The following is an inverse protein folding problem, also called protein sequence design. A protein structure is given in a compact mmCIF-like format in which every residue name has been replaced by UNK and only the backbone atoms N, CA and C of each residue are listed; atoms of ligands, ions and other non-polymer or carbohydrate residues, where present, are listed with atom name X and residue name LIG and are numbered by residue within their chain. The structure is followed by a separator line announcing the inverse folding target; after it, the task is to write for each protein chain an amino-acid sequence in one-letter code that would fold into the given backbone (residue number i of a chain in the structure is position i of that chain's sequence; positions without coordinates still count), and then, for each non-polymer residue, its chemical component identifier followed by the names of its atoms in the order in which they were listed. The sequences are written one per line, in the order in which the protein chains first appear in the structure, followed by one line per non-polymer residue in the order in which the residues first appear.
data_IF_056722282557
#
_entry.id   IF_056722282557
#
_cell.length_a   1.000
_cell.length_b   1.000
_cell.length_c   1.000
_cell.angle_alpha   90.00
_cell.angle_beta   90.00
_cell.angle_gamma   90.00
#
_symmetry.space_group_name_H-M   'P 1'
#
loop_
_entity.id
_entity.type
_entity.pdbx_description
1 polymer ?
#
# COMPACT_ATOMS: atom_id res chain seq x y z
N UNK A 1 46.78 15.37 39.19
CA UNK A 1 46.90 13.85 39.74
C UNK A 1 45.93 13.23 40.13
N UNK A 2 45.46 11.87 39.38
CA UNK A 2 46.59 11.06 39.16
C UNK A 2 45.67 9.61 38.42
N UNK A 3 45.60 9.49 37.11
CA UNK A 3 46.07 7.96 37.02
C UNK A 3 44.77 6.58 37.13
N UNK A 4 43.95 6.83 36.22
CA UNK A 4 44.02 5.33 35.67
C UNK A 4 43.62 4.24 36.30
N UNK A 5 42.38 3.66 36.09
CA UNK A 5 42.13 1.91 35.71
C UNK A 5 41.90 1.60 34.76
N UNK A 6 42.39 1.05 34.30
CA UNK A 6 42.19 0.70 32.89
C UNK A 6 41.72 -1.22 33.46
N UNK A 7 40.86 -1.77 32.31
CA UNK A 7 40.89 -3.26 32.09
C UNK A 7 39.99 -3.80 33.34
N UNK A 8 38.65 -4.39 32.58
CA UNK A 8 38.45 -6.01 32.87
C UNK A 8 36.68 -5.98 32.18
N UNK A 9 36.46 -7.08 31.51
CA UNK A 9 35.29 -7.56 30.67
C UNK A 9 34.87 -6.25 29.89
N UNK A 10 34.45 -6.60 28.80
CA UNK A 10 34.43 -7.98 27.85
C UNK A 10 33.15 -8.59 28.05
N UNK A 11 31.93 -8.46 26.64
CA UNK A 11 30.60 -8.67 26.88
C UNK A 11 29.89 -7.74 27.22
N UNK A 12 28.47 -7.50 26.18
CA UNK A 12 28.07 -7.75 25.55
C UNK A 12 28.07 -7.38 23.73
N UNK A 13 28.76 -7.81 23.21
CA UNK A 13 27.98 -7.84 21.94
C UNK A 13 27.28 -9.18 21.04
N UNK A 14 26.32 -8.96 22.22
CA UNK A 14 25.07 -9.68 21.72
C UNK A 14 23.70 -9.33 21.95
N UNK A 15 22.92 -8.91 21.28
CA UNK A 15 21.23 -8.69 21.17
C UNK A 15 21.09 -7.33 20.64
N UNK A 16 21.20 -6.94 19.39
CA UNK A 16 20.50 -6.37 18.40
C UNK A 16 20.45 -7.30 16.95
N UNK A 17 20.37 -8.42 17.20
CA UNK A 17 19.97 -9.45 15.95
C UNK A 17 18.80 -8.91 15.04
N UNK A 18 19.29 -8.53 14.05
CA UNK A 18 18.64 -8.26 12.75
C UNK A 18 17.74 -6.89 12.79
N UNK A 19 18.54 -5.98 12.76
CA UNK A 19 17.49 -4.48 11.63
C UNK A 19 17.24 -5.28 10.89
N UNK A 20 16.07 -6.11 10.37
CA UNK A 20 15.91 -6.07 8.86
C UNK A 20 15.47 -4.13 8.79
N UNK A 21 16.31 -3.79 7.66
CA UNK A 21 16.38 -2.91 7.32
C UNK A 21 15.28 -2.77 6.80
N UNK A 22 13.91 -1.84 7.28
CA UNK A 22 12.40 -1.81 6.43
C UNK A 22 12.65 -1.33 5.06
N UNK A 23 12.39 -1.80 4.08
CA UNK A 23 12.36 -1.49 2.64
C UNK A 23 11.84 -0.23 2.81
N UNK A 24 12.57 0.51 1.91
CA UNK A 24 12.62 1.88 1.46
C UNK A 24 11.49 2.24 0.82
N UNK A 25 10.65 3.27 0.59
CA UNK A 25 9.36 3.37 -0.25
C UNK A 25 9.62 3.26 -1.91
N UNK A 26 10.69 3.41 -1.80
CA UNK A 26 11.73 3.58 -3.53
C UNK A 26 11.29 2.09 -3.72
N UNK A 27 12.09 1.08 -3.01
CA UNK A 27 12.30 -0.11 -3.26
C UNK A 27 10.61 -1.30 -3.31
N UNK A 28 9.71 -0.59 -2.30
CA UNK A 28 8.45 -0.82 -1.93
C UNK A 28 7.84 -0.87 -3.77
N UNK A 29 7.83 0.48 -4.33
CA UNK A 29 7.58 0.62 -5.30
C UNK A 29 8.53 0.13 -6.30
N UNK A 30 9.18 -0.21 -6.29
CA UNK A 30 9.57 -1.33 -6.96
C UNK A 30 9.32 -2.78 -7.06
N UNK A 31 9.32 -3.21 -5.84
CA UNK A 31 9.11 -4.61 -5.31
C UNK A 31 7.29 -4.90 -6.15
N UNK A 32 6.63 -4.17 -6.55
CA UNK A 32 5.19 -4.00 -7.64
C UNK A 32 5.51 -4.46 -8.80
N UNK A 33 6.81 -4.40 -9.42
CA UNK A 33 6.80 -4.98 -10.78
C UNK A 33 7.53 -6.34 -10.33
N UNK A 34 7.88 -7.22 -9.51
CA UNK A 34 8.68 -8.40 -9.12
C UNK A 34 7.59 -9.44 -9.56
N UNK A 35 8.48 -10.42 -10.08
CA UNK A 35 7.94 -11.58 -10.53
C UNK A 35 7.24 -12.11 -9.80
N UNK A 36 7.56 -12.26 -8.52
CA UNK A 36 7.26 -12.55 -7.29
C UNK A 36 5.95 -12.01 -6.66
N UNK A 37 5.01 -12.80 -6.60
CA UNK A 37 3.48 -12.17 -5.83
C UNK A 37 3.37 -12.19 -4.82
N UNK A 38 4.59 -13.11 -4.08
CA UNK A 38 4.62 -12.44 -2.61
C UNK A 38 5.55 -10.91 -2.24
N UNK A 39 6.45 -10.65 -2.97
CA UNK A 39 6.98 -9.47 -3.11
C UNK A 39 5.72 -8.44 -3.43
N UNK A 40 5.18 -8.20 -4.34
CA UNK A 40 4.19 -7.32 -4.87
C UNK A 40 2.85 -7.11 -3.61
N UNK A 41 2.44 -8.36 -3.25
CA UNK A 41 1.54 -7.74 -1.68
C UNK A 41 1.89 -7.23 -0.71
N UNK A 42 3.13 -7.91 -0.67
CA UNK A 42 3.97 -7.08 0.62
C UNK A 42 3.87 -5.52 0.29
N UNK A 43 4.34 -5.23 -1.13
CA UNK A 43 4.35 -3.86 -1.40
C UNK A 43 2.96 -2.92 -1.48
N UNK A 44 1.88 -3.18 -1.93
CA UNK A 44 0.43 -2.87 -2.42
C UNK A 44 0.12 -2.73 -0.82
N UNK A 45 0.52 -3.28 0.54
CA UNK A 45 -0.44 -3.47 1.59
C UNK A 45 1.04 -2.64 2.67
N UNK A 46 2.17 -2.54 2.25
CA UNK A 46 2.41 -1.56 2.86
C UNK A 46 3.22 -0.22 2.25
N UNK A 47 2.73 0.25 1.07
CA UNK A 47 3.13 1.45 0.72
C UNK A 47 1.91 2.66 0.98
N UNK A 48 0.70 2.07 1.51
CA UNK A 48 -0.38 3.13 1.44
C UNK A 48 -0.48 3.74 2.99
N UNK A 49 0.62 2.95 3.96
CA UNK A 49 1.35 3.71 5.05
C UNK A 49 2.51 4.20 5.41
N UNK A 50 2.72 5.09 4.14
CA UNK A 50 3.88 5.56 4.01
C UNK A 50 3.33 6.99 3.52
N UNK A 51 3.42 7.64 4.89
CA UNK A 51 3.38 9.32 4.44
C UNK A 51 3.96 10.08 4.22
N UNK A 52 3.34 11.61 3.53
CA UNK A 52 4.07 11.87 2.26
C UNK A 52 4.92 11.59 0.86
N UNK A 53 4.37 10.73 0.63
CA UNK A 53 5.14 9.92 -0.84
C UNK A 53 3.67 9.56 -1.91
N UNK A 54 2.37 10.37 -1.22
CA UNK A 54 0.92 9.91 -2.37
C UNK A 54 1.30 10.03 -3.96
N UNK A 55 2.13 11.37 -4.29
CA UNK A 55 2.78 11.20 -5.53
C UNK A 55 3.06 10.74 -6.37
N UNK A 56 3.93 9.33 -5.80
CA UNK A 56 4.61 8.39 -6.34
C UNK A 56 4.18 7.42 -6.13
N UNK A 57 3.11 7.31 -4.81
CA UNK A 57 2.81 5.98 -4.83
C UNK A 57 1.24 5.35 -4.96
N UNK A 58 0.81 6.83 -5.19
CA UNK A 58 -0.69 6.66 -6.29
C UNK A 58 -0.40 6.20 -7.70
N UNK A 59 -0.17 6.79 -8.42
CA UNK A 59 0.92 5.69 -9.65
C UNK A 59 1.45 4.80 -9.65
N UNK A 60 1.67 4.60 -8.93
CA UNK A 60 1.99 2.73 -8.41
C UNK A 60 0.85 1.84 -8.10
N UNK A 61 0.19 2.24 -7.68
CA UNK A 61 -0.92 1.43 -7.57
C UNK A 61 -2.03 1.54 -8.04
N UNK A 62 -2.64 2.08 -9.33
CA UNK A 62 -3.13 2.68 -10.20
C UNK A 62 -2.27 1.26 -10.97
N UNK A 63 -1.09 1.14 -11.47
CA UNK A 63 -0.92 0.04 -11.72
C UNK A 63 -1.19 -1.43 -11.48
N UNK A 64 -0.99 -1.51 -9.91
CA UNK A 64 -1.25 -2.32 -9.45
C UNK A 64 -2.58 -2.91 -9.58
N UNK A 65 -3.87 -2.32 -9.95
CA UNK A 65 -5.14 -2.51 -10.29
C UNK A 65 -4.97 -3.15 -11.54
N UNK A 66 -4.07 -3.53 -12.22
CA UNK A 66 -4.05 -4.24 -13.41
C UNK A 66 -3.29 -6.01 -13.45
N UNK A 67 -2.67 -6.19 -12.11
CA UNK A 67 -1.90 -7.56 -11.67
C UNK A 67 -2.59 -8.47 -12.28
N UNK A 68 -2.00 -9.42 -12.74
CA UNK A 68 -2.88 -11.26 -12.36
C UNK A 68 -3.35 -11.44 -11.33
N UNK A 69 -3.34 -11.69 -10.44
CA UNK A 69 -3.47 -11.92 -8.93
C UNK A 69 -4.21 -10.96 -8.53
N UNK A 70 -5.96 -11.46 -8.40
CA UNK A 70 -6.91 -11.03 -7.66
C UNK A 70 -6.34 -10.07 -6.24
N UNK A 71 -5.51 -10.68 -5.31
CA UNK A 71 -5.31 -10.56 -3.72
C UNK A 71 -4.38 -8.97 -4.20
N UNK A 72 -3.62 -9.02 -5.19
CA UNK A 72 -2.72 -7.49 -5.70
C UNK A 72 -3.70 -6.66 -5.45
N UNK A 73 -4.74 -6.73 -6.57
CA UNK A 73 -5.63 -5.80 -7.50
C UNK A 73 -6.99 -5.24 -6.50
N UNK A 74 -6.81 -6.36 -5.42
CA UNK A 74 -8.21 -6.23 -4.05
C UNK A 74 -6.97 -5.15 -3.34
N UNK A 75 -5.87 -5.38 -2.97
CA UNK A 75 -4.96 -4.62 -1.79
C UNK A 75 -4.58 -3.45 -2.71
N UNK A 76 -4.11 -3.30 -3.65
CA UNK A 76 -4.24 -1.70 -4.41
C UNK A 76 -5.69 -1.26 -4.37
N UNK A 77 -6.33 -1.68 -4.62
CA UNK A 77 -7.87 -0.65 -4.29
C UNK A 77 -8.13 -0.03 -3.14
N UNK A 78 -7.81 -1.05 -2.12
CA UNK A 78 -7.94 -0.72 -0.60
C UNK A 78 -6.82 0.37 -0.63
N UNK A 79 -5.57 0.39 -0.77
CA UNK A 79 -4.32 1.08 -0.79
C UNK A 79 -4.89 2.33 -1.00
N UNK A 80 -5.44 2.77 -2.15
CA UNK A 80 -6.00 3.72 -3.24
C UNK A 80 -7.35 4.63 -2.76
N UNK A 81 -7.72 3.29 -1.49
CA UNK A 81 -9.21 4.36 -1.27
C UNK A 81 -8.14 4.93 0.53
N UNK A 82 -7.10 4.79 0.07
CA UNK A 82 -6.62 5.41 2.05
C UNK A 82 -5.71 6.75 1.98
N UNK A 83 -6.11 6.99 0.08
CA UNK A 83 -5.22 8.15 0.20
C UNK A 83 -6.36 9.64 -0.19
N UNK A 84 -7.64 8.78 -0.08
CA UNK A 84 -8.76 9.90 -0.08
C UNK A 84 -9.02 10.63 -1.74
N UNK A 85 -8.96 11.67 -0.94
CA UNK A 85 -8.98 12.68 -2.21
C UNK A 85 -7.34 12.65 -2.96
N UNK A 86 -6.37 12.27 -2.52
CA UNK A 86 -5.50 12.45 -3.12
C UNK A 86 -5.04 11.31 -4.29
N UNK A 87 -5.64 10.72 -4.33
CA UNK A 87 -5.99 9.39 -5.48
C UNK A 87 -7.00 9.92 -6.06
N UNK A 88 -7.82 11.10 -6.73
CA UNK A 88 -8.48 10.99 -7.52
C UNK A 88 -8.03 11.29 -9.07
N UNK A 89 -6.64 10.54 -9.21
CA UNK A 89 -6.18 10.43 -10.80
C UNK A 89 -6.45 8.46 -10.68
N UNK A 90 -6.89 8.30 -9.79
CA UNK A 90 -7.45 6.66 -10.00
C UNK A 90 -8.62 6.41 -10.24
N UNK A 91 -9.66 7.56 -9.79
CA UNK A 91 -11.06 7.34 -10.35
C UNK A 91 -11.01 6.38 -11.57
N UNK A 92 -10.47 6.64 -12.94
CA UNK A 92 -10.69 5.88 -14.31
C UNK A 92 -10.23 4.30 -14.00
N UNK A 93 -9.50 3.83 -13.11
CA UNK A 93 -8.87 2.32 -12.90
C UNK A 93 -9.53 2.04 -12.11
N UNK A 94 -10.39 2.78 -10.90
CA UNK A 94 -11.10 2.13 -10.33
C UNK A 94 -12.63 2.14 -10.74
N UNK A 95 -13.08 2.61 -11.66
CA UNK A 95 -14.20 2.18 -12.36
C UNK A 95 -14.10 1.28 -13.13
N UNK A 96 -12.54 1.02 -13.62
CA UNK A 96 -12.62 -0.54 -14.81
C UNK A 96 -12.59 -1.53 -13.55
N UNK A 97 -11.79 -1.28 -12.59
CA UNK A 97 -11.94 -2.28 -10.93
C UNK A 97 -13.23 -2.64 -10.57
N UNK A 98 -14.15 -1.80 -11.00
CA UNK A 98 -15.84 -2.35 -10.33
C UNK A 98 -16.33 -3.66 -11.92
N UNK A 99 -15.77 -3.19 -12.34
CA UNK A 99 -15.65 -4.77 -13.67
C UNK A 99 -15.19 -5.97 -13.43
N UNK A 100 -13.99 -6.50 -12.28
CA UNK A 100 -13.39 -7.30 -12.15
C UNK A 100 -13.93 -8.76 -12.00
N UNK A 101 -13.35 -9.40 -12.08
CA UNK A 101 -13.71 -11.20 -12.35
C UNK A 101 -13.96 -11.51 -10.59
N UNK A 102 -13.03 -11.06 -10.44
CA UNK A 102 -13.06 -10.86 -8.57
C UNK A 102 -14.10 -9.96 -7.89
N UNK A 103 -14.74 -10.28 -6.78
CA UNK A 103 -15.69 -9.67 -6.22
C UNK A 103 -15.09 -8.78 -5.17
N UNK A 104 -14.28 -8.78 -5.00
CA UNK A 104 -13.10 -8.85 -3.71
C UNK A 104 -13.02 -7.23 -4.13
N UNK A 105 -12.47 -7.36 -5.80
CA UNK A 105 -11.74 -6.33 -6.16
C UNK A 105 -13.00 -5.37 -6.57
N UNK A 106 -14.19 -5.87 -6.79
CA UNK A 106 -15.40 -5.04 -7.10
C UNK A 106 -15.76 -4.15 -6.25
N UNK A 107 -15.85 -5.06 -5.04
CA UNK A 107 -16.16 -4.02 -3.55
C UNK A 107 -15.49 -2.43 -3.23
N UNK A 108 -13.85 -3.39 -2.92
CA UNK A 108 -13.15 -2.57 -2.81
C UNK A 108 -13.05 -1.20 -3.57
N UNK A 109 -12.97 -1.89 -5.03
CA UNK A 109 -13.21 -0.42 -5.78
C UNK A 109 -14.13 0.56 -5.79
N UNK A 110 -15.38 0.20 -5.30
CA UNK A 110 -16.61 1.26 -4.92
C UNK A 110 -16.25 1.51 -3.68
N UNK A 111 -15.71 0.86 -2.38
CA UNK A 111 -15.20 1.72 -1.57
C UNK A 111 -14.38 2.65 -1.49
N UNK A 112 -13.44 1.98 -2.36
CA UNK A 112 -12.14 3.42 -2.82
C UNK A 112 -12.82 4.70 -3.40
N UNK A 113 -13.90 4.13 -4.27
CA UNK A 113 -14.45 5.42 -5.12
C UNK A 113 -15.28 6.61 -3.99
N UNK A 114 -15.51 5.74 -2.99
CA UNK A 114 -16.30 6.45 -2.17
C UNK A 114 -15.78 6.94 -1.40
N UNK A 115 -14.39 6.63 -1.14
CA UNK A 115 -13.07 7.66 0.15
C UNK A 115 -12.76 8.42 -1.46
N UNK A 116 -12.22 8.59 -2.18
CA UNK A 116 -11.66 9.56 -2.93
C UNK A 116 -12.67 10.41 -3.80
N UNK A 117 -14.25 10.53 -3.89
CA UNK A 117 -15.16 11.61 -3.83
C UNK A 117 -16.56 11.09 -3.33
N UNK A 118 -16.86 11.05 -2.01
CA UNK A 118 -17.96 10.89 -1.60
C UNK A 118 -18.90 11.69 -1.94
N UNK A 119 -18.78 12.64 -2.73
CA UNK A 119 -19.78 13.49 -3.38
C UNK A 119 -20.66 12.72 -4.42
N UNK A 120 -19.37 12.63 -5.21
CA UNK A 120 -19.93 11.99 -6.30
C UNK A 120 -20.48 10.66 -6.08
N UNK A 121 -19.73 9.70 -5.33
CA UNK A 121 -20.58 8.33 -5.21
C UNK A 121 -20.66 7.62 -4.13
N UNK A 122 -21.00 8.72 -2.94
CA UNK A 122 -21.92 8.82 -2.19
C UNK A 122 -23.16 7.97 -2.05
N UNK A 123 -23.90 8.51 -3.44
CA UNK A 123 -25.44 8.10 -4.44
C UNK A 123 -25.65 7.00 -4.28
N UNK A 124 -24.96 5.79 -4.72
CA UNK A 124 -25.08 4.79 -4.91
C UNK A 124 -26.25 3.79 -4.15
N UNK A 125 -26.00 3.86 -3.02
CA UNK A 125 -26.43 3.47 -1.49
C UNK A 125 -28.15 3.57 -1.69
N UNK A 126 -28.49 4.78 -2.17
CA UNK A 126 -29.66 5.99 -1.98
C UNK A 126 -30.44 4.97 -3.43
N UNK A 127 -30.12 4.89 -4.50
CA UNK A 127 -30.80 4.32 -5.33
C UNK A 127 -31.19 3.32 -6.28
N UNK A 128 -31.27 2.44 -5.46
CA UNK A 128 -31.15 0.40 -6.10
C UNK A 128 -31.56 -0.66 -5.06
N UNK A 129 -32.80 0.21 -4.17
CA UNK A 129 -33.98 -1.06 -3.86
C UNK A 129 -35.14 -1.03 -4.35
N UNK A 130 -35.59 -1.48 -5.50
CA UNK A 130 -36.67 -2.12 -6.13
C UNK A 130 -37.15 -3.12 -5.68
#
# INVERSE_FOLDING_TARGET
MRVQTRFVLLLCLLACGGCKKEKSTNELIADLKSSQEGDRIKAVRLLPQREGDATRIVPALIQSLKDKQGDVRWSAAIGLGYFGEEARDAIPALLQAQRDRDARVREAAGVALSRIDPQRFAASSKLGRK
#
